data_IF_767805339143
#
_entry.id   IF_767805339143
#
_cell.length_a   1.000
_cell.length_b   1.000
_cell.length_c   1.000
_cell.angle_alpha   90.00
_cell.angle_beta   90.00
_cell.angle_gamma   90.00
#
_symmetry.space_group_name_H-M   'P 1'
#
loop_
_entity.id
_entity.type
_entity.pdbx_description
1 polymer ?
#
# COMPACT_ATOMS: atom_id res chain seq x y z
N UNK A 1 11.49 4.69 -5.80
CA UNK A 1 12.31 4.65 -4.74
C UNK A 1 13.66 4.55 -5.77
N UNK A 2 13.73 4.34 -6.70
CA UNK A 2 15.39 4.57 -7.30
C UNK A 2 15.53 5.73 -7.04
N UNK A 3 14.34 6.42 -7.44
CA UNK A 3 14.72 8.38 -7.85
C UNK A 3 14.96 9.06 -6.70
N UNK A 4 14.23 8.75 -5.53
CA UNK A 4 14.20 8.84 -3.93
C UNK A 4 15.86 8.58 -3.25
N UNK A 5 16.30 7.72 -3.90
CA UNK A 5 17.86 6.90 -3.47
C UNK A 5 18.86 7.99 -4.02
N UNK A 6 18.79 8.49 -5.26
CA UNK A 6 19.76 9.18 -6.02
C UNK A 6 19.19 10.37 -6.22
N UNK A 7 18.15 11.02 -5.94
CA UNK A 7 18.14 12.63 -6.16
C UNK A 7 17.70 13.44 -4.76
N UNK A 8 18.56 13.93 -4.15
CA UNK A 8 17.90 14.42 -3.17
C UNK A 8 16.52 15.35 -2.55
N UNK A 9 16.60 15.99 -4.21
CA UNK A 9 15.02 16.96 -4.21
C UNK A 9 13.81 16.48 -3.56
N UNK A 10 14.04 14.63 -4.03
CA UNK A 10 12.62 14.18 -3.34
C UNK A 10 12.47 14.26 -1.98
N UNK A 11 11.88 14.66 -1.06
CA UNK A 11 12.09 14.94 -0.09
C UNK A 11 11.00 13.84 0.66
N UNK A 12 9.91 13.33 -0.13
CA UNK A 12 9.11 11.87 0.42
C UNK A 12 9.07 11.16 -0.85
N UNK A 13 8.76 9.63 -0.19
CA UNK A 13 8.66 8.40 -1.36
C UNK A 13 7.14 8.38 -0.35
N UNK A 14 6.09 8.16 -1.16
CA UNK A 14 4.77 7.64 -0.88
C UNK A 14 4.55 6.37 -1.56
N UNK A 15 4.76 5.66 -1.54
CA UNK A 15 4.56 4.00 -2.28
C UNK A 15 3.29 2.96 -1.93
N UNK A 16 2.39 3.39 -3.26
CA UNK A 16 1.29 2.79 -3.19
C UNK A 16 0.91 1.38 -3.88
N UNK A 17 0.87 0.58 -3.18
CA UNK A 17 1.16 -1.01 -3.46
C UNK A 17 1.90 -1.40 -4.31
N UNK A 18 3.20 -1.21 -3.39
CA UNK A 18 4.28 -1.19 -4.50
C UNK A 18 4.66 -2.61 -4.85
N UNK A 19 4.34 -2.76 -6.51
CA UNK A 19 5.76 -3.59 -6.85
C UNK A 19 6.84 -4.02 -6.44
N UNK A 20 7.91 -4.90 -5.97
CA UNK A 20 8.85 -4.87 -5.36
C UNK A 20 9.62 -5.29 -6.56
N UNK A 21 9.29 -6.28 -7.72
CA UNK A 21 9.79 -6.92 -8.21
C UNK A 21 11.09 -6.85 -9.11
N UNK A 22 10.95 -5.05 -9.60
CA UNK A 22 12.13 -4.53 -10.25
C UNK A 22 12.97 -4.15 -9.52
N UNK A 23 13.31 -4.33 -7.70
CA UNK A 23 13.68 -4.18 -6.94
C UNK A 23 15.04 -5.53 -6.47
N UNK A 24 14.41 -6.34 -6.96
CA UNK A 24 14.76 -7.67 -6.69
C UNK A 24 16.34 -8.37 -6.97
N UNK A 25 17.04 -7.10 -7.78
CA UNK A 25 18.26 -7.20 -8.51
C UNK A 25 19.04 -6.60 -8.07
N UNK A 26 18.67 -5.02 -7.32
CA UNK A 26 18.88 -4.39 -7.07
C UNK A 26 19.57 -4.35 -5.75
N UNK A 27 21.05 -3.61 -5.83
CA UNK A 27 21.19 -3.27 -4.22
C UNK A 27 20.46 -2.99 -2.92
N UNK A 28 19.91 -2.82 -1.90
CA UNK A 28 19.04 -2.57 -1.31
C UNK A 28 19.71 -1.01 -0.87
N UNK A 29 18.54 -0.03 -1.81
CA UNK A 29 18.52 1.50 -1.95
C UNK A 29 18.93 2.09 -0.62
N UNK A 30 19.56 3.06 -0.66
CA UNK A 30 19.96 3.53 0.60
C UNK A 30 18.86 5.27 0.85
N UNK A 31 17.66 4.94 0.86
CA UNK A 31 16.89 6.28 0.88
C UNK A 31 16.46 6.31 2.23
N UNK A 32 16.82 8.03 2.44
CA UNK A 32 17.04 8.56 3.27
C UNK A 32 15.70 9.54 3.72
N UNK A 33 15.26 9.88 2.80
CA UNK A 33 13.51 10.07 2.89
C UNK A 33 13.08 9.53 3.28
N UNK A 34 12.02 10.07 4.22
CA UNK A 34 10.67 9.41 5.28
C UNK A 34 9.73 8.50 3.79
N UNK A 35 9.09 7.58 4.10
CA UNK A 35 8.77 6.45 3.60
C UNK A 35 7.82 6.26 4.04
N UNK A 36 6.08 6.20 3.03
CA UNK A 36 5.05 6.00 3.55
C UNK A 36 4.82 4.72 2.83
N UNK A 37 4.08 3.12 3.18
CA UNK A 37 3.85 2.40 2.20
C UNK A 37 2.34 2.11 2.89
N UNK A 38 1.67 2.06 1.57
CA UNK A 38 0.01 2.08 1.77
C UNK A 38 -0.48 0.82 0.51
N UNK A 39 -0.97 -0.42 1.58
CA UNK A 39 -1.05 -1.31 0.43
C UNK A 39 -2.20 -1.63 0.29
N UNK A 40 -2.68 -2.75 -0.55
CA UNK A 40 -4.32 -3.08 -0.49
C UNK A 40 -3.83 -4.22 -0.12
N UNK A 41 -5.76 -5.21 0.40
CA UNK A 41 -5.68 -6.28 1.12
C UNK A 41 -4.33 -7.44 0.28
N UNK A 42 -5.10 -7.76 -0.85
CA UNK A 42 -5.16 -8.80 -1.86
C UNK A 42 -4.09 -8.63 -2.84
N UNK A 43 -3.47 -7.70 -3.17
CA UNK A 43 -2.39 -7.73 -3.66
C UNK A 43 -0.96 -8.55 -3.20
N UNK A 44 -0.50 -8.47 -2.14
CA UNK A 44 0.51 -8.94 -2.00
C UNK A 44 0.92 -10.51 -1.58
N UNK A 45 1.82 -10.91 -2.01
CA UNK A 45 2.75 -12.06 -1.75
C UNK A 45 4.04 -12.21 -0.74
N UNK A 46 4.38 -13.26 -0.42
CA UNK A 46 5.31 -13.20 0.67
C UNK A 46 6.84 -13.05 -0.04
N UNK A 47 6.93 -12.73 -1.47
CA UNK A 47 8.21 -12.54 -1.77
C UNK A 47 8.04 -10.90 -1.87
N UNK A 48 7.27 -10.50 -2.51
CA UNK A 48 7.03 -8.68 -2.47
C UNK A 48 7.09 -8.51 -0.99
N UNK A 49 6.08 -8.86 0.11
CA UNK A 49 6.66 -8.16 1.43
C UNK A 49 7.74 -8.35 1.73
N UNK A 50 8.60 -9.26 1.51
CA UNK A 50 10.20 -9.09 2.29
C UNK A 50 10.50 -8.03 1.92
N UNK A 51 10.44 -7.78 0.59
CA UNK A 51 11.30 -6.32 0.32
C UNK A 51 10.63 -5.46 0.60
N UNK A 52 9.08 -5.63 0.90
CA UNK A 52 9.07 -3.79 1.94
C UNK A 52 9.65 -3.82 3.36
N UNK A 53 9.14 -5.15 3.83
CA UNK A 53 10.13 -5.19 5.08
C UNK A 53 11.28 -4.72 5.35
N UNK A 54 12.19 -4.96 4.24
CA UNK A 54 13.25 -4.41 4.09
C UNK A 54 13.83 -3.31 4.58
N UNK A 55 12.62 -2.64 3.49
CA UNK A 55 13.16 -0.70 3.58
C UNK A 55 12.23 -1.00 4.45
N UNK A 56 11.51 -0.73 5.31
CA UNK A 56 10.51 -0.69 6.43
C UNK A 56 11.42 -0.21 7.69
N UNK A 57 12.20 -1.72 7.88
CA UNK A 57 13.25 -1.80 8.86
C UNK A 57 14.06 -0.63 8.80
N UNK A 58 14.36 -0.12 7.84
CA UNK A 58 15.85 0.88 7.89
C UNK A 58 15.54 2.37 8.59
N UNK A 59 16.44 3.01 9.00
CA UNK A 59 16.58 4.22 9.51
C UNK A 59 15.62 5.46 9.07
N UNK A 60 14.78 6.05 9.72
CA UNK A 60 14.03 7.43 9.58
C UNK A 60 12.71 6.99 9.76
N UNK A 61 11.83 8.16 8.92
CA UNK A 61 10.41 7.81 9.12
C UNK A 61 10.07 6.87 8.94
N UNK A 62 9.35 5.79 8.78
CA UNK A 62 8.79 4.65 8.09
C UNK A 62 7.68 4.06 8.71
N UNK A 63 6.17 4.76 7.58
CA UNK A 63 4.83 4.36 7.93
C UNK A 63 4.50 2.82 6.95
N UNK A 64 3.78 2.15 7.23
CA UNK A 64 3.09 0.96 6.64
C UNK A 64 1.82 0.52 6.76
N UNK A 65 0.39 0.93 5.95
CA UNK A 65 -0.75 0.81 6.19
C UNK A 65 -1.28 -0.31 5.39
N UNK A 66 -2.17 -1.16 5.51
CA UNK A 66 -2.76 -2.24 4.78
C UNK A 66 -4.37 -1.56 4.72
N UNK A 67 -4.76 -1.70 3.67
CA UNK A 67 -6.22 -1.39 3.27
C UNK A 67 -7.14 -2.42 3.63
N UNK A 68 -8.31 -2.90 4.38
CA UNK A 68 -8.78 -4.36 4.50
C UNK A 68 -9.53 -4.10 3.20
N UNK A 69 -9.93 -5.19 2.69
CA UNK A 69 -10.94 -5.76 2.11
C UNK A 69 -11.09 -5.06 0.82
N UNK A 70 -9.70 -5.03 0.31
CA UNK A 70 -9.37 -3.75 -1.14
C UNK A 70 -8.26 -4.86 -1.91
N UNK A 71 -8.41 -4.72 -3.37
CA UNK A 71 -7.90 -5.13 -4.50
C UNK A 71 -6.91 -4.36 -5.32
N UNK A 72 -5.82 -4.42 -5.61
CA UNK A 72 -5.15 -3.40 -7.03
C UNK A 72 -5.45 -2.25 -6.82
N UNK A 73 -6.59 -2.60 -7.61
CA UNK A 73 -7.79 -1.84 -8.47
C UNK A 73 -8.90 -1.01 -7.68
N UNK A 74 -8.84 -1.09 -6.12
CA UNK A 74 -9.53 -0.58 -5.61
C UNK A 74 -9.86 0.98 -5.03
N UNK A 75 -8.45 1.54 -5.26
CA UNK A 75 -8.04 3.18 -4.57
C UNK A 75 -7.55 3.71 -6.32
N UNK A 76 -7.86 2.76 -7.32
CA UNK A 76 -7.85 3.70 -8.71
C UNK A 76 -9.06 3.76 -9.39
N UNK A 77 -8.89 4.71 -10.50
CA UNK A 77 -10.47 4.98 -11.07
C UNK A 77 -10.85 3.89 -11.96
N UNK A 78 -10.01 2.74 -12.23
CA UNK A 78 -10.45 1.74 -13.06
C UNK A 78 -12.05 0.85 -12.36
N UNK A 79 -11.29 1.34 -10.60
CA UNK A 79 -12.68 0.41 -10.13
C UNK A 79 -14.14 1.45 -9.65
N UNK A 80 -14.00 2.71 -10.48
CA UNK A 80 -15.31 3.90 -10.59
C UNK A 80 -15.49 3.65 -12.32
N UNK A 81 -14.78 3.04 -13.36
CA UNK A 81 -15.23 3.15 -14.45
C UNK A 81 -15.40 1.72 -14.96
N UNK A 82 -14.96 0.47 -14.31
CA UNK A 82 -15.34 -0.62 -15.12
C UNK A 82 -15.74 -2.12 -13.65
N UNK A 83 -15.72 -1.02 -12.69
CA UNK A 83 -15.69 -1.83 -11.12
C UNK A 83 -14.70 -2.73 -10.57
N UNK A 84 -15.34 -3.62 -9.96
CA UNK A 84 -13.73 -4.50 -9.45
C UNK A 84 -13.75 -5.82 -9.93
N UNK A 85 -13.18 -5.82 -11.42
CA UNK A 85 -12.88 -6.73 -12.11
C UNK A 85 -11.97 -7.85 -11.75
N UNK A 86 -11.10 -7.24 -10.55
CA UNK A 86 -10.38 -8.28 -10.04
C UNK A 86 -11.22 -8.96 -8.93
N UNK A 87 -11.95 -9.69 -9.07
CA UNK A 87 -12.56 -10.61 -7.42
C UNK A 87 -11.69 -11.99 -7.34
N UNK A 88 -10.22 -11.78 -6.94
CA UNK A 88 -9.92 -12.87 -7.05
C UNK A 88 -9.89 -13.63 -5.77
N UNK A 89 -10.80 -12.90 -4.76
CA UNK A 89 -11.14 -13.68 -3.92
C UNK A 89 -12.24 -13.37 -3.16
N UNK A 90 -12.93 -12.85 -3.89
CA UNK A 90 -14.69 -13.15 -3.27
C UNK A 90 -14.70 -12.45 -2.19
N UNK A 91 -14.34 -11.34 -1.95
CA UNK A 91 -14.34 -10.50 -0.83
C UNK A 91 -15.61 -9.85 -0.83
N UNK A 92 -16.27 -9.28 0.19
CA UNK A 92 -17.29 -8.10 0.23
C UNK A 92 -16.03 -6.70 0.10
N UNK A 93 -16.08 -6.34 -0.76
CA UNK A 93 -14.99 -5.02 -1.32
C UNK A 93 -15.58 -3.82 -0.44
N UNK A 94 -14.38 -3.48 -0.32
CA UNK A 94 -14.45 -1.37 0.14
C UNK A 94 -15.15 -1.04 -0.90
N UNK A 95 -16.20 0.10 -0.58
CA UNK A 95 -16.38 1.01 -1.71
C UNK A 95 -15.13 1.48 -2.14
N UNK A 96 -15.28 1.94 -3.06
CA UNK A 96 -14.07 2.45 -4.33
C UNK A 96 -14.09 4.16 -3.61
N UNK A 97 -14.85 4.53 -3.54
CA UNK A 97 -14.52 6.34 -2.97
C UNK A 97 -13.86 6.02 -1.42
N UNK A 98 -14.48 5.20 -0.69
CA UNK A 98 -14.02 4.85 0.54
C UNK A 98 -12.08 4.96 0.63
N UNK A 99 -12.14 3.75 -0.46
CA UNK A 99 -10.59 3.08 -0.43
C UNK A 99 -9.41 4.27 -1.13
N UNK A 100 -10.03 4.83 -2.07
CA UNK A 100 -9.31 5.92 -2.73
C UNK A 100 -9.24 7.01 -1.33
N UNK A 101 -10.37 7.61 -1.25
CA UNK A 101 -10.03 8.31 0.03
C UNK A 101 -9.34 8.64 1.28
N UNK A 102 -9.17 7.00 1.44
CA UNK A 102 -8.19 6.63 2.74
C UNK A 102 -6.83 6.51 2.41
N UNK A 103 -6.58 6.08 1.16
CA UNK A 103 -5.15 5.92 0.45
C UNK A 103 -4.45 7.58 0.38
N UNK A 104 -5.23 8.16 -0.27
CA UNK A 104 -5.08 10.13 -0.28
C UNK A 104 -5.22 11.06 0.94
N UNK A 105 -5.89 10.16 1.67
CA UNK A 105 -5.76 11.11 3.42
C UNK A 105 -4.94 10.30 3.96
N UNK A 106 -4.27 9.17 3.71
CA UNK A 106 -2.94 8.65 4.58
C UNK A 106 -1.90 9.52 3.95
N UNK A 107 -1.95 9.58 2.49
CA UNK A 107 -0.73 10.17 1.76
C UNK A 107 -0.91 11.97 2.03
N UNK A 108 -1.95 12.69 2.31
CA UNK A 108 -1.99 13.84 2.83
C UNK A 108 -1.64 14.24 4.14
N UNK A 109 -1.73 13.25 4.73
CA UNK A 109 -1.17 13.50 6.85
C UNK A 109 0.43 13.10 6.71
N UNK A 110 0.70 11.89 5.41
CA UNK A 110 2.25 11.74 5.74
C UNK A 110 2.60 12.88 5.25
N UNK A 111 2.34 13.61 4.39
CA UNK A 111 3.10 14.49 3.71
C UNK A 111 2.63 15.92 4.77
N UNK A 112 1.85 15.93 5.32
CA UNK A 112 1.65 17.24 6.51
C UNK A 112 2.53 16.80 7.58
N UNK A 113 2.68 15.99 8.51
CA UNK A 113 3.61 15.55 9.25
C UNK A 113 5.40 15.30 8.89
N UNK A 114 5.63 15.14 7.74
CA UNK A 114 7.13 15.06 7.17
C UNK A 114 7.28 16.50 6.35
N UNK A 115 6.50 17.06 5.72
CA UNK A 115 7.25 18.34 5.41
C UNK A 115 6.15 19.64 5.40
N UNK A 116 4.95 19.37 6.38
CA UNK A 116 4.22 20.35 6.51
C UNK A 116 2.96 21.05 5.57
N UNK A 117 3.19 20.51 4.86
CA UNK A 117 1.94 20.60 3.37
C UNK A 117 0.67 19.04 3.14
N UNK A 118 0.19 19.51 2.97
CA UNK A 118 -0.44 20.90 2.87
C UNK A 118 -0.92 21.09 4.47
N UNK A 119 -1.50 22.57 4.45
CA UNK A 119 -1.28 23.07 5.93
C UNK A 119 -2.81 22.45 6.59
N UNK A 120 -3.83 22.17 5.67
CA UNK A 120 -5.32 22.44 6.67
C UNK A 120 -5.44 20.43 6.39
N UNK A 121 -4.64 19.89 6.59
CA UNK A 121 -4.93 18.13 6.83
C UNK A 121 -6.03 17.71 7.72
N UNK A 122 -6.84 18.61 8.71
CA UNK A 122 -7.45 17.75 9.82
C UNK A 122 -9.11 17.22 8.95
N UNK A 123 -9.19 17.18 8.07
CA UNK A 123 -10.09 16.22 7.24
C UNK A 123 -9.43 15.11 6.83
N UNK A 124 -8.43 15.06 6.26
CA UNK A 124 -7.88 13.58 6.12
C UNK A 124 -7.96 12.82 7.37
N UNK A 125 -7.18 13.87 8.54
CA UNK A 125 -6.94 12.98 9.49
C UNK A 125 -8.19 12.13 10.57
N UNK A 126 -9.48 13.21 10.17
CA UNK A 126 -11.21 13.02 10.81
C UNK A 126 -11.38 11.66 10.29
N UNK A 127 -10.97 11.70 8.82
CA UNK A 127 -11.48 10.90 7.95
C UNK A 127 -10.95 9.47 8.02
N UNK A 128 -9.08 9.11 8.35
CA UNK A 128 -8.97 8.18 8.76
C UNK A 128 -9.44 7.48 10.12
N UNK A 129 -8.99 8.41 10.98
CA UNK A 129 -10.15 7.94 12.39
C UNK A 129 -11.49 7.43 11.71
N UNK A 130 -12.35 8.16 11.05
CA UNK A 130 -13.58 7.60 11.57
C UNK A 130 -13.61 5.90 10.53
N UNK A 131 -12.46 5.72 9.90
CA UNK A 131 -12.32 4.76 9.44
C UNK A 131 -10.55 3.93 9.57
N UNK A 132 -10.70 3.77 10.98
CA UNK A 132 -9.92 2.91 11.06
C UNK A 132 -10.25 1.49 11.29
N UNK A 133 -11.21 1.07 11.11
CA UNK A 133 -11.76 -0.09 11.10
C UNK A 133 -11.42 -0.85 9.92
N UNK A 134 -10.91 -0.12 8.68
CA UNK A 134 -10.84 -0.18 7.36
C UNK A 134 -9.41 -0.68 7.42
N UNK A 135 -8.43 0.06 8.73
CA UNK A 135 -7.12 -0.08 8.12
C UNK A 135 -6.11 -1.35 9.14
N UNK A 136 -4.97 -1.41 9.17
CA UNK A 136 -4.06 -2.51 9.75
C UNK A 136 -2.37 -1.53 9.63
N UNK A 137 -2.31 -1.18 10.58
CA UNK A 137 -1.12 -0.42 10.85
C UNK A 137 0.16 -1.64 10.50
N UNK A 138 0.21 -2.37 9.86
CA UNK A 138 1.44 -3.27 9.06
C UNK A 138 0.73 -4.13 8.09
N UNK A 139 1.22 -5.36 7.67
CA UNK A 139 0.92 -6.29 6.44
C UNK A 139 0.38 -7.39 7.11
N UNK A 140 -1.09 -7.12 6.28
CA UNK A 140 -2.28 -8.59 6.45
C UNK A 140 -0.85 -9.96 6.06
N UNK A 141 -0.57 -10.48 6.59
CA UNK A 141 -0.78 -12.08 6.82
C UNK A 141 -1.24 -13.08 6.84
N UNK A 142 -1.56 -13.16 5.73
CA UNK A 142 -2.78 -14.97 4.82
C UNK A 142 -1.58 -15.82 5.93
N UNK A 143 -2.02 -15.75 7.04
CA UNK A 143 -2.16 -17.29 7.13
C UNK A 143 -2.94 -18.27 6.57
N UNK A 144 -2.13 -19.72 6.15
CA UNK A 144 -2.60 -19.95 5.44
C UNK A 144 -3.26 -20.13 3.73
N UNK A 145 -1.94 -20.04 2.56
CA UNK A 145 -2.46 -20.65 1.51
C UNK A 145 -3.45 -21.49 1.38
N UNK A 146 -4.86 -21.16 1.29
CA UNK A 146 -5.92 -22.35 0.64
C UNK A 146 -4.69 -23.58 -0.18
N UNK A 147 -4.81 -24.68 0.49
CA UNK A 147 -4.18 -25.90 -0.73
C UNK A 147 -4.68 -25.58 -2.12
N UNK A 148 -3.50 -25.26 -2.97
CA UNK A 148 -3.91 -25.37 -4.54
C UNK A 148 -3.74 -26.93 -4.62
N UNK A 149 -5.29 -27.44 -4.44
CA UNK A 149 -5.60 -28.75 -5.24
C UNK A 149 -5.29 -28.26 -7.17
N UNK A 150 -4.01 -28.70 -7.22
CA UNK A 150 -3.37 -28.93 -8.26
C UNK A 150 -4.78 -29.94 -8.62
N UNK A 151 -5.34 -29.68 -9.54
CA UNK A 151 -6.27 -30.68 -10.45
C UNK A 151 -5.21 -30.98 -11.08
N UNK A 152 -4.65 -32.35 -11.19
CA UNK A 152 -4.32 -33.31 -12.14
C UNK A 152 -5.33 -33.20 -13.03
N UNK A 153 -5.43 -32.12 -14.13
CA UNK A 153 -6.31 -32.73 -15.09
C UNK A 153 -6.21 -33.31 -16.20
N UNK A 154 -6.48 -34.86 -15.79
CA UNK A 154 -5.99 -35.93 -17.05
C UNK A 154 -6.91 -35.42 -18.18
N UNK A 155 -6.03 -34.87 -19.19
CA UNK A 155 -6.31 -34.41 -20.80
C UNK A 155 -5.85 -33.62 -21.41
#
# INVERSE_FOLDING_TARGET
MYNACHDCRYKVAIILDGWMFPLKSEPLLNIQQPILFVNTHTFHFPANIRFIRQYFHTKGIRKLYTMKKTTHESPSDTAFIHGHWLDLQMLKKLDAKTALNLQSSLAIQFLNNTIGYPINSDKAQIFIKENSDNLVEDLISYTKKPKQNIGIYPW
#
